data_IF_075660004174
#
_entry.id   IF_075660004174
#
_cell.length_a   1.000
_cell.length_b   1.000
_cell.length_c   1.000
_cell.angle_alpha   90.00
_cell.angle_beta   90.00
_cell.angle_gamma   90.00
#
_symmetry.space_group_name_H-M   'P 1'
#
loop_
_entity.id
_entity.type
_entity.pdbx_description
1 polymer ?
#
# COMPACT_ATOMS: atom_id res chain seq x y z
N UNK A 1 54.69 -6.99 -32.71
CA UNK A 1 54.36 -5.98 -32.07
C UNK A 1 52.55 -5.84 -32.34
N UNK A 2 51.93 -6.89 -32.02
CA UNK A 2 50.64 -7.02 -32.30
C UNK A 2 50.72 -6.42 -30.66
N UNK A 3 49.99 -5.46 -30.27
CA UNK A 3 49.67 -4.89 -28.80
C UNK A 3 48.08 -5.12 -28.82
N UNK A 4 47.90 -5.37 -27.78
CA UNK A 4 46.40 -5.89 -27.28
C UNK A 4 45.75 -4.78 -26.45
N UNK A 5 44.84 -4.42 -27.06
CA UNK A 5 44.37 -3.01 -26.59
C UNK A 5 43.04 -3.66 -25.45
N UNK A 6 43.50 -2.80 -24.00
CA UNK A 6 42.47 -3.59 -23.08
C UNK A 6 41.08 -3.03 -23.19
N UNK A 7 40.42 -4.18 -22.72
CA UNK A 7 38.68 -4.06 -22.60
C UNK A 7 38.16 -2.81 -22.05
N UNK A 8 37.21 -2.02 -22.12
CA UNK A 8 36.83 -1.07 -21.05
C UNK A 8 36.13 -1.63 -19.67
N UNK A 9 36.17 -0.93 -18.74
CA UNK A 9 35.77 -1.38 -17.47
C UNK A 9 34.35 -1.00 -17.06
N UNK A 10 33.74 -2.06 -17.06
CA UNK A 10 32.50 -2.00 -17.06
C UNK A 10 31.98 -0.81 -15.69
N UNK A 11 31.70 -0.20 -16.24
CA UNK A 11 31.03 0.95 -15.19
C UNK A 11 30.03 0.67 -13.82
N UNK A 12 29.53 0.23 -13.54
CA UNK A 12 28.42 0.18 -12.48
C UNK A 12 28.44 1.34 -11.74
N UNK A 13 27.31 2.05 -12.22
CA UNK A 13 26.68 3.16 -11.47
C UNK A 13 25.36 2.69 -10.15
N UNK A 14 25.59 3.32 -9.64
CA UNK A 14 24.81 2.52 -8.11
C UNK A 14 23.45 3.18 -8.65
N UNK A 15 22.75 2.27 -8.83
CA UNK A 15 21.08 3.28 -8.64
C UNK A 15 20.48 3.69 -7.42
N UNK A 16 20.44 4.80 -7.22
CA UNK A 16 19.84 5.50 -5.82
C UNK A 16 18.36 5.61 -5.62
N UNK A 17 17.82 4.24 -5.28
CA UNK A 17 16.37 4.09 -4.76
C UNK A 17 15.90 5.28 -4.40
N UNK A 18 15.08 6.32 -4.97
CA UNK A 18 14.45 7.52 -4.42
C UNK A 18 13.37 6.54 -3.68
N UNK A 19 13.06 6.62 -2.15
CA UNK A 19 12.25 6.19 -1.85
C UNK A 19 10.94 6.86 -1.40
N UNK A 20 10.10 7.40 -2.77
CA UNK A 20 8.92 8.32 -2.18
C UNK A 20 8.18 8.05 -1.26
N UNK A 21 7.76 8.61 -0.68
CA UNK A 21 7.29 8.94 0.72
C UNK A 21 5.88 8.82 0.23
N UNK A 22 4.54 8.36 0.31
CA UNK A 22 3.31 8.70 0.10
C UNK A 22 2.97 10.24 1.23
N UNK A 23 2.46 10.91 0.30
CA UNK A 23 2.05 12.02 0.85
C UNK A 23 0.75 11.98 1.86
N UNK A 24 1.30 12.67 2.87
CA UNK A 24 0.16 12.93 4.05
C UNK A 24 -1.56 13.16 3.74
N UNK A 25 -2.11 11.36 3.92
CA UNK A 25 -3.46 11.83 3.41
C UNK A 25 -4.15 12.54 4.29
N UNK A 26 -4.59 14.06 3.69
CA UNK A 26 -4.95 14.78 4.37
C UNK A 26 -6.78 14.66 5.32
N UNK A 27 -6.66 14.83 6.50
CA UNK A 27 -7.98 14.53 7.05
C UNK A 27 -9.03 15.24 6.42
N UNK A 28 -9.98 14.85 6.34
CA UNK A 28 -11.24 15.43 5.65
C UNK A 28 -11.95 16.35 7.10
N UNK A 29 -11.70 17.94 6.58
CA UNK A 29 -12.67 19.04 7.52
C UNK A 29 -14.34 18.32 7.40
N UNK A 30 -14.90 17.92 8.38
CA UNK A 30 -16.47 17.27 8.05
C UNK A 30 -16.94 18.99 8.50
N UNK A 31 -17.17 19.92 7.51
CA UNK A 31 -18.32 20.75 7.58
C UNK A 31 -19.85 20.10 7.60
N UNK A 32 -20.31 19.97 8.56
CA UNK A 32 -21.81 19.63 9.73
C UNK A 32 -22.57 20.43 8.67
N UNK A 33 -23.33 20.15 7.61
CA UNK A 33 -24.35 20.56 6.90
C UNK A 33 -25.74 20.03 7.74
N UNK A 34 -26.76 21.03 7.69
CA UNK A 34 -27.92 20.62 8.47
C UNK A 34 -28.45 19.61 7.37
N UNK A 35 -29.20 18.09 8.00
CA UNK A 35 -29.67 17.22 7.50
C UNK A 35 -31.25 17.61 6.73
N UNK A 36 -30.92 17.32 5.43
CA UNK A 36 -32.53 16.94 4.90
C UNK A 36 -32.81 15.10 4.99
N UNK A 37 -33.98 15.24 5.22
CA UNK A 37 -33.96 13.24 4.88
C UNK A 37 -34.94 13.29 4.18
N UNK A 38 -33.79 13.00 2.97
CA UNK A 38 -34.15 11.87 1.46
C UNK A 38 -33.76 10.70 1.82
N UNK A 39 -34.39 9.54 1.56
CA UNK A 39 -33.83 8.42 1.50
C UNK A 39 -32.59 7.98 0.63
N UNK A 40 -31.40 7.33 1.16
CA UNK A 40 -30.73 6.70 -0.13
C UNK A 40 -31.34 5.33 -0.78
N UNK A 41 -32.24 5.35 -1.26
CA UNK A 41 -32.48 4.40 -1.90
C UNK A 41 -30.57 3.77 -2.85
N UNK A 42 -29.91 3.49 -1.99
CA UNK A 42 -28.67 3.15 -2.60
C UNK A 42 -27.37 2.25 -1.43
N UNK A 43 -28.14 0.89 -0.61
CA UNK A 43 -27.34 -0.10 -0.38
C UNK A 43 -25.90 0.62 0.04
N UNK A 44 -26.28 1.46 1.05
CA UNK A 44 -25.02 1.78 1.97
C UNK A 44 -25.33 0.25 3.51
N UNK A 45 -24.53 -0.77 2.97
CA UNK A 45 -24.20 -1.70 3.64
C UNK A 45 -23.47 -0.88 4.49
N UNK A 46 -24.00 -0.20 6.10
CA UNK A 46 -22.90 0.22 7.05
C UNK A 46 -21.55 0.05 7.04
N UNK A 47 -20.85 1.20 6.96
CA UNK A 47 -19.24 0.91 7.30
C UNK A 47 -19.28 -0.77 8.05
N UNK A 48 -18.08 -1.58 7.62
CA UNK A 48 -18.07 -2.54 8.77
C UNK A 48 -17.50 -1.64 9.74
N UNK A 49 -17.40 -2.15 11.14
CA UNK A 49 -16.71 -1.60 12.57
C UNK A 49 -15.27 -1.29 12.08
N UNK A 50 -15.26 0.18 12.36
CA UNK A 50 -13.81 0.21 11.36
C UNK A 50 -12.91 -0.11 12.45
N UNK A 51 -11.49 -0.85 11.30
CA UNK A 51 -10.58 -1.15 12.17
C UNK A 51 -10.17 -0.77 12.86
N UNK A 52 -9.23 -1.71 14.10
CA UNK A 52 -8.73 -1.06 15.35
C UNK A 52 -8.65 0.08 15.21
N UNK A 53 -8.70 0.98 16.32
CA UNK A 53 -8.66 2.58 15.84
C UNK A 53 -7.08 3.09 15.83
N UNK A 54 -6.37 3.06 14.76
CA UNK A 54 -4.63 3.23 14.41
C UNK A 54 -3.87 2.20 13.92
N UNK A 55 -5.08 0.84 13.09
CA UNK A 55 -4.47 -0.28 12.38
C UNK A 55 -4.92 -0.07 10.95
N UNK A 56 -4.33 0.26 9.77
CA UNK A 56 -4.97 0.69 8.24
C UNK A 56 -3.80 -0.36 8.34
N UNK A 57 -4.51 -1.36 6.89
CA UNK A 57 -3.64 -1.88 6.10
C UNK A 57 -3.91 -2.18 4.68
N UNK A 58 -2.73 -1.33 3.51
CA UNK A 58 -3.33 -1.88 2.62
C UNK A 58 -2.23 -2.77 1.68
N UNK A 59 -2.44 -2.95 0.74
CA UNK A 59 -1.63 -3.67 -0.33
C UNK A 59 -0.85 -3.12 -1.62
N UNK A 60 0.26 -3.37 -1.61
CA UNK A 60 1.21 -2.74 -2.42
C UNK A 60 1.96 -4.25 -3.56
N UNK A 61 1.74 -3.55 -4.40
CA UNK A 61 2.39 -4.27 -5.78
C UNK A 61 3.46 -3.83 -6.47
N UNK A 62 4.58 -4.85 -6.31
CA UNK A 62 6.06 -4.81 -6.96
C UNK A 62 6.01 -5.23 -7.89
N UNK A 63 5.75 -5.67 -8.81
CA UNK A 63 5.68 -6.51 -10.21
C UNK A 63 4.88 -7.72 -9.91
N UNK A 64 5.27 -8.87 -10.10
CA UNK A 64 4.12 -10.10 -10.05
C UNK A 64 3.80 -10.64 -8.42
N UNK A 65 4.27 -9.65 -7.72
CA UNK A 65 3.57 -9.69 -6.46
C UNK A 65 2.93 -8.79 -5.68
N UNK A 66 1.88 -8.88 -4.77
CA UNK A 66 1.42 -8.04 -3.96
C UNK A 66 1.52 -8.55 -2.69
N UNK A 67 1.88 -7.46 -1.77
CA UNK A 67 2.17 -7.70 0.00
C UNK A 67 1.23 -6.58 0.53
N UNK A 68 0.75 -7.11 1.53
CA UNK A 68 0.35 -6.57 2.54
C UNK A 68 0.79 -5.52 3.70
N UNK A 69 0.91 -4.27 3.59
CA UNK A 69 1.83 -3.35 4.54
C UNK A 69 0.53 -2.75 6.03
N UNK A 70 0.73 -2.88 6.78
CA UNK A 70 -0.46 -1.94 7.85
C UNK A 70 1.00 -0.76 8.03
N UNK A 71 -0.10 0.20 8.49
CA UNK A 71 0.37 1.98 9.23
C UNK A 71 1.06 1.41 10.73
N UNK A 72 1.28 0.16 11.37
CA UNK A 72 1.35 0.04 12.32
C UNK A 72 3.59 -0.45 12.23
N UNK A 73 3.52 -0.99 10.76
CA UNK A 73 5.32 -1.40 10.41
C UNK A 73 4.93 -2.69 10.25
N UNK A 74 3.89 -3.29 10.20
CA UNK A 74 4.16 -4.81 10.07
C UNK A 74 3.67 -4.97 8.19
N UNK A 75 4.57 -5.70 7.69
CA UNK A 75 4.04 -6.16 6.10
C UNK A 75 4.05 -7.93 6.14
N UNK A 76 3.01 -8.07 5.33
CA UNK A 76 2.83 -9.33 4.89
C UNK A 76 3.38 -10.03 4.02
N UNK A 77 3.60 -11.03 4.21
CA UNK A 77 3.79 -11.90 3.05
C UNK A 77 4.16 -11.84 1.36
N UNK A 78 5.00 -12.30 0.74
CA UNK A 78 4.97 -11.45 -0.94
C UNK A 78 4.20 -12.70 -1.40
N UNK A 79 3.13 -12.24 -2.03
CA UNK A 79 1.37 -13.79 -2.73
C UNK A 79 1.70 -12.66 -3.84
N UNK A 80 1.73 -13.79 -5.13
CA UNK A 80 1.58 -13.53 -6.39
C UNK A 80 -0.30 -13.68 -6.31
N UNK A 81 -1.23 -14.01 -5.70
CA UNK A 81 -2.55 -13.48 -5.31
C UNK A 81 -2.35 -12.47 -4.50
N UNK A 82 -3.21 -11.39 -5.74
CA UNK A 82 -4.18 -10.19 -5.11
C UNK A 82 -4.67 -10.39 -3.36
N UNK A 83 -5.57 -11.55 -3.91
CA UNK A 83 -6.91 -11.65 -3.29
C UNK A 83 -6.12 -12.59 -1.87
N UNK A 84 -5.25 -12.84 -1.89
CA UNK A 84 -4.09 -13.85 -1.04
C UNK A 84 -3.84 -12.37 -0.11
N UNK A 85 -3.36 -11.49 -0.65
CA UNK A 85 -2.33 -10.35 -0.27
C UNK A 85 -3.79 -9.40 0.84
N UNK A 86 -4.98 -9.66 0.08
CA UNK A 86 -5.82 -9.15 0.57
C UNK A 86 -6.73 -9.32 1.89
N UNK A 87 -6.45 -10.78 2.01
CA UNK A 87 -7.08 -11.79 2.78
C UNK A 87 -6.02 -11.63 4.01
N UNK A 88 -4.52 -11.34 3.98
CA UNK A 88 -3.23 -11.12 4.83
C UNK A 88 -3.94 -10.17 5.28
N UNK A 89 -3.84 -8.67 5.07
CA UNK A 89 -4.37 -7.74 5.53
C UNK A 89 -5.30 -7.68 6.27
N UNK A 90 -6.66 -8.53 5.86
CA UNK A 90 -7.38 -8.50 6.80
C UNK A 90 -7.54 -9.50 7.57
N UNK A 91 -6.81 -10.82 7.64
CA UNK A 91 -6.58 -10.96 9.15
C UNK A 91 -5.25 -10.55 9.70
N UNK A 92 -4.50 -9.78 9.67
CA UNK A 92 -3.68 -8.83 10.25
C UNK A 92 -4.75 -7.45 11.09
N UNK A 93 -5.70 -6.73 10.27
CA UNK A 93 -6.63 -6.11 11.16
C UNK A 93 -7.67 -6.63 12.03
N UNK A 94 -7.83 -8.35 11.81
CA UNK A 94 -8.68 -8.80 12.99
C UNK A 94 -8.03 -9.32 14.00
N UNK A 95 -6.37 -9.22 13.95
CA UNK A 95 -5.87 -9.48 15.24
C UNK A 95 -4.79 -8.96 14.72
N UNK A 96 -4.51 -7.73 15.06
CA UNK A 96 -3.44 -6.44 15.24
C UNK A 96 -1.96 -6.77 15.95
#
# INVERSE_FOLDING_TARGET
MHEDLPAPARTTVPRTRTRTAPAPSAAPVVVLAPTAPGPPSGSASAPPPGPPAGHSATTIERGSFCLARCTCGWSGPARRSRDLARTDAAKHLATP
#
